data_IF_729634141634
#
_entry.id   IF_729634141634
#
_cell.length_a   1.000
_cell.length_b   1.000
_cell.length_c   1.000
_cell.angle_alpha   90.00
_cell.angle_beta   90.00
_cell.angle_gamma   90.00
#
_symmetry.space_group_name_H-M   'P 1'
#
loop_
_entity.id
_entity.type
_entity.pdbx_description
1 polymer ?
#
# COMPACT_ATOMS: atom_id res chain seq x y z
N UNK A 1 15.33 33.46 -4.36
CA UNK A 1 14.22 33.07 -4.82
C UNK A 1 13.96 31.18 -4.44
N UNK A 2 13.47 30.75 -3.33
CA UNK A 2 13.48 29.49 -2.81
C UNK A 2 12.27 29.27 -3.17
N UNK A 3 12.12 27.78 -4.09
CA UNK A 3 11.68 27.10 -4.63
C UNK A 3 10.78 26.17 -3.39
N UNK A 4 10.14 26.22 -2.40
CA UNK A 4 9.91 25.48 -1.43
C UNK A 4 9.14 24.19 -1.96
N UNK A 5 9.57 23.32 -2.49
CA UNK A 5 8.62 21.90 -3.06
C UNK A 5 7.86 21.60 -2.17
N UNK A 6 6.49 21.72 -1.42
CA UNK A 6 5.74 20.84 -0.65
C UNK A 6 5.63 19.68 -0.68
N UNK A 7 6.87 18.97 0.27
CA UNK A 7 6.92 17.75 0.82
C UNK A 7 4.93 17.05 1.52
N UNK A 8 4.27 16.66 0.81
CA UNK A 8 2.99 16.04 1.57
C UNK A 8 4.11 14.61 1.83
N UNK A 9 4.00 14.64 2.99
CA UNK A 9 4.32 13.56 3.90
C UNK A 9 3.00 12.68 4.72
N UNK A 10 2.63 12.22 3.26
CA UNK A 10 1.50 11.26 3.63
C UNK A 10 1.60 9.77 4.10
N UNK A 11 1.33 9.58 5.38
CA UNK A 11 1.58 8.40 5.80
C UNK A 11 0.24 7.88 5.81
N UNK A 12 0.46 6.09 5.46
CA UNK A 12 -0.76 5.77 5.61
C UNK A 12 -0.67 4.42 6.16
N UNK A 13 -1.80 3.82 6.75
CA UNK A 13 -1.49 2.51 7.88
C UNK A 13 -2.60 1.29 7.01
N UNK A 14 -2.09 0.91 6.52
CA UNK A 14 -2.81 -0.48 6.13
C UNK A 14 -3.37 -1.73 7.28
N UNK A 15 -4.52 -1.81 7.88
CA UNK A 15 -4.68 -2.56 8.80
C UNK A 15 -4.61 -4.20 7.71
N UNK A 16 -4.08 -5.04 8.82
CA UNK A 16 -4.11 -6.63 8.76
C UNK A 16 -5.38 -6.95 9.11
N UNK A 17 -6.58 -7.48 8.43
CA UNK A 17 -7.83 -7.85 9.03
C UNK A 17 -7.77 -9.53 9.46
N UNK A 18 -6.72 -10.15 9.60
CA UNK A 18 -6.50 -11.48 9.70
C UNK A 18 -6.56 -11.62 11.35
N UNK A 19 -7.69 -12.70 11.59
CA UNK A 19 -7.52 -13.47 12.99
C UNK A 19 -6.18 -14.37 12.78
N UNK A 20 -5.73 -14.11 14.25
CA UNK A 20 -3.98 -14.77 14.00
C UNK A 20 -4.60 -15.42 15.35
N UNK A 21 -4.25 -16.57 15.06
CA UNK A 21 -4.04 -17.58 15.65
C UNK A 21 -2.77 -17.41 17.00
N UNK A 22 -3.09 -18.01 18.08
CA UNK A 22 -1.45 -18.22 19.06
C UNK A 22 -0.74 -19.41 18.56
N UNK A 23 -1.13 -20.06 17.45
CA UNK A 23 0.05 -20.90 16.77
C UNK A 23 0.87 -20.05 15.14
N UNK A 24 -0.16 -19.24 15.00
CA UNK A 24 0.81 -18.39 14.11
C UNK A 24 1.56 -17.73 14.44
N UNK A 25 1.74 -17.11 15.63
CA UNK A 25 2.68 -16.25 16.32
C UNK A 25 4.20 -16.22 16.07
N UNK A 26 4.52 -17.63 15.05
CA UNK A 26 5.93 -17.80 14.76
C UNK A 26 6.03 -17.59 13.45
N UNK A 27 5.32 -17.26 12.71
CA UNK A 27 5.34 -17.03 11.40
C UNK A 27 5.28 -15.66 10.81
N UNK A 28 6.51 -15.60 9.88
CA UNK A 28 6.98 -14.45 9.47
C UNK A 28 5.64 -13.64 9.09
N UNK A 29 5.24 -12.26 9.54
CA UNK A 29 4.42 -11.51 8.82
C UNK A 29 4.73 -11.38 7.16
N UNK A 30 3.49 -11.09 6.63
CA UNK A 30 3.96 -10.62 4.65
C UNK A 30 2.54 -10.36 3.80
N UNK A 31 3.25 -9.10 4.03
CA UNK A 31 2.70 -8.12 3.02
C UNK A 31 3.18 -8.28 1.86
N UNK A 32 2.14 -8.66 0.46
CA UNK A 32 2.95 -8.48 -0.75
C UNK A 32 2.33 -7.35 -1.58
N UNK A 33 3.05 -6.41 -2.61
CA UNK A 33 2.56 -5.76 -3.49
C UNK A 33 2.79 -5.85 -4.69
N UNK A 34 1.68 -5.73 -5.35
CA UNK A 34 2.04 -5.24 -6.75
C UNK A 34 1.45 -4.11 -7.52
N UNK A 35 1.98 -3.49 -8.32
CA UNK A 35 1.81 -2.02 -9.52
C UNK A 35 1.06 -2.62 -9.96
N UNK A 36 0.51 -3.56 -10.77
CA UNK A 36 -0.14 -4.07 -12.05
C UNK A 36 -1.59 -4.08 -11.07
N UNK A 37 -1.76 -4.28 -9.73
CA UNK A 37 -3.06 -3.84 -9.26
C UNK A 37 -3.30 -5.42 -9.34
N UNK A 38 -2.77 -6.69 -9.35
CA UNK A 38 -3.73 -7.72 -9.71
C UNK A 38 -2.96 -8.81 -8.47
N UNK A 39 -3.60 -9.78 -7.73
CA UNK A 39 -2.57 -10.87 -7.15
C UNK A 39 -2.07 -11.82 -8.20
N UNK A 40 -1.91 -11.91 -8.89
CA UNK A 40 -1.05 -12.96 -9.92
C UNK A 40 0.52 -12.24 -9.62
N UNK A 41 0.59 -11.16 -9.61
CA UNK A 41 2.37 -10.67 -9.58
C UNK A 41 2.81 -10.05 -8.53
N UNK A 42 2.80 -10.77 -6.91
CA UNK A 42 2.50 -9.91 -6.07
C UNK A 42 4.08 -10.63 -5.60
N UNK A 43 4.97 -9.21 -5.21
CA UNK A 43 6.22 -8.99 -4.62
C UNK A 43 6.18 -8.72 -3.04
N UNK A 44 7.22 -9.46 -2.09
CA UNK A 44 7.56 -9.22 -0.91
C UNK A 44 7.56 -8.18 -0.62
N UNK A 45 6.38 -7.17 0.36
CA UNK A 45 7.31 -6.14 0.81
C UNK A 45 8.41 -6.20 1.87
N UNK A 46 9.84 -5.90 1.51
CA UNK A 46 10.69 -5.85 2.93
C UNK A 46 10.41 -4.94 3.74
N UNK A 47 10.78 -4.70 5.07
CA UNK A 47 10.84 -4.01 5.48
C UNK A 47 11.77 -2.62 5.17
N UNK A 48 12.11 -1.51 5.22
CA UNK A 48 12.81 -0.07 4.39
C UNK A 48 12.48 1.15 5.16
N UNK A 49 13.05 2.05 5.10
CA UNK A 49 12.88 3.69 5.52
C UNK A 49 11.27 4.08 4.93
N UNK A 50 10.45 3.13 3.96
CA UNK A 50 9.29 3.52 3.20
C UNK A 50 8.50 2.76 3.57
N UNK A 51 8.91 1.46 4.31
CA UNK A 51 7.18 0.03 4.59
C UNK A 51 7.97 -0.50 5.84
N UNK A 52 7.40 0.04 6.90
CA UNK A 52 7.23 -1.16 7.98
C UNK A 52 5.97 -1.74 8.39
N UNK A 53 6.37 -3.00 9.07
CA UNK A 53 5.26 -3.64 9.33
C UNK A 53 5.27 -3.71 10.93
N UNK A 54 3.98 -3.80 11.55
CA UNK A 54 4.04 -3.97 12.72
C UNK A 54 3.81 -4.96 13.22
N UNK A 55 5.24 -5.21 14.45
CA UNK A 55 4.42 -6.75 14.73
C UNK A 55 3.68 -7.31 15.53
N UNK A 56 2.72 -5.82 16.56
CA UNK A 56 1.48 -5.95 17.49
C UNK A 56 0.23 -6.21 16.34
N UNK A 57 -0.08 -6.05 15.21
CA UNK A 57 -1.08 -6.13 14.81
C UNK A 57 -1.26 -6.14 13.27
N UNK A 58 0.02 -6.50 12.84
CA UNK A 58 0.63 -6.89 11.21
C UNK A 58 -0.10 -5.64 10.47
N UNK A 59 -0.35 -4.22 10.56
CA UNK A 59 -0.39 -3.34 10.01
C UNK A 59 0.61 -2.63 9.19
N UNK A 60 0.64 -2.10 8.00
CA UNK A 60 1.80 -1.88 6.98
C UNK A 60 1.17 -0.44 7.17
N UNK A 61 2.81 0.35 7.54
CA UNK A 61 2.55 1.72 7.63
C UNK A 61 3.85 1.92 6.17
N UNK A 62 2.97 2.92 5.05
CA UNK A 62 3.78 3.35 4.09
C UNK A 62 4.03 4.62 4.27
N UNK A 63 5.15 5.24 3.92
CA UNK A 63 6.33 6.58 4.86
C UNK A 63 6.17 7.15 3.12
N UNK A 64 6.31 8.37 2.89
CA UNK A 64 6.74 9.03 1.83
C UNK A 64 5.98 8.53 0.32
N UNK A 65 4.55 8.36 0.71
CA UNK A 65 3.57 7.78 -0.24
C UNK A 65 3.47 9.01 -1.68
N UNK A 66 4.02 8.08 -2.78
CA UNK A 66 4.48 8.80 -4.62
C UNK A 66 3.66 7.34 -5.45
N UNK A 67 3.47 8.27 -6.68
CA UNK A 67 2.95 7.24 -7.78
C UNK A 67 3.94 5.96 -7.65
N UNK A 68 4.84 5.59 -7.47
CA UNK A 68 5.71 4.14 -7.39
C UNK A 68 4.95 3.63 -6.26
N UNK A 69 4.42 3.80 -5.50
CA UNK A 69 3.17 3.37 -4.41
C UNK A 69 2.68 2.98 -4.19
N UNK A 70 1.61 3.55 -5.52
CA UNK A 70 0.30 3.73 -6.01
C UNK A 70 0.34 1.84 -6.09
N UNK A 71 -0.72 1.19 -5.65
CA UNK A 71 -1.13 -0.59 -6.35
C UNK A 71 -2.05 -1.25 -5.48
N UNK A 72 -1.64 -2.73 -5.81
CA UNK A 72 -2.57 -3.32 -5.32
C UNK A 72 -1.23 -3.83 -3.80
N UNK A 73 -1.98 -4.17 -2.71
CA UNK A 73 -1.13 -4.19 -1.38
C UNK A 73 -2.35 -5.69 -0.49
N UNK A 74 -1.72 -6.56 -0.35
CA UNK A 74 -2.34 -8.30 -0.24
C UNK A 74 -1.48 -8.52 1.69
N UNK A 75 -2.45 -8.51 2.30
CA UNK A 75 -1.56 -8.69 3.87
C UNK A 75 -1.58 -10.40 3.68
N UNK A 76 -1.19 -11.33 3.88
CA UNK A 76 -1.12 -13.35 3.87
C UNK A 76 -0.48 -13.57 5.17
N UNK A 77 -0.88 -14.69 5.90
CA UNK A 77 -0.41 -14.95 6.57
C UNK A 77 -0.84 -16.58 6.72
N UNK A 78 0.53 -17.21 6.17
CA UNK A 78 0.24 -18.69 6.18
C UNK A 78 -0.04 -19.28 4.71
N UNK A 79 -1.84 -19.93 5.29
CA UNK A 79 -2.66 -19.93 3.90
C UNK A 79 -3.80 -19.06 4.41
N UNK A 80 -3.74 -18.05 4.95
CA UNK A 80 -4.79 -16.85 4.97
C UNK A 80 -4.75 -15.52 4.17
N UNK A 81 -5.51 -15.05 3.83
CA UNK A 81 -5.22 -13.63 3.14
C UNK A 81 -6.14 -12.76 3.08
N UNK A 82 -5.76 -11.36 3.80
CA UNK A 82 -6.92 -10.64 3.78
C UNK A 82 -7.48 -10.32 2.86
N UNK A 83 -8.87 -9.08 2.99
CA UNK A 83 -9.02 -8.15 2.14
C UNK A 83 -7.99 -7.53 1.41
N UNK A 84 -7.72 -7.30 0.11
CA UNK A 84 -7.05 -6.64 -0.36
C UNK A 84 -7.11 -5.27 -0.62
N UNK A 85 -6.06 -4.23 -0.31
CA UNK A 85 -6.12 -2.56 -0.82
C UNK A 85 -5.72 -2.39 -2.10
N UNK A 86 -6.53 -1.32 -2.74
CA UNK A 86 -6.37 -0.57 -3.81
C UNK A 86 -5.99 0.83 -3.81
N UNK A 87 -4.29 1.09 -3.84
CA UNK A 87 -4.16 2.22 -3.45
C UNK A 87 -3.79 3.55 -4.97
N UNK A 88 -4.26 4.40 -4.77
CA UNK A 88 -3.80 5.35 -5.63
C UNK A 88 -3.73 6.89 -5.32
N UNK A 89 -2.70 7.41 -5.95
CA UNK A 89 -2.13 8.70 -5.59
C UNK A 89 -2.66 9.61 -6.31
N UNK A 90 -3.95 10.36 -5.84
CA UNK A 90 -4.28 11.44 -6.72
C UNK A 90 -3.75 13.06 -6.61
N UNK A 91 -3.28 13.04 -7.48
CA UNK A 91 -3.00 14.47 -7.75
C UNK A 91 -3.69 15.44 -8.28
N UNK A 92 -4.20 16.57 -7.22
CA UNK A 92 -5.22 17.32 -7.21
C UNK A 92 -5.03 18.66 -8.15
N UNK A 93 -4.26 18.25 -9.18
CA UNK A 93 -3.69 19.21 -10.20
C UNK A 93 -3.66 18.47 -11.00
N UNK A 94 -3.95 17.29 -11.73
CA UNK A 94 -4.39 16.71 -12.79
C UNK A 94 -5.90 17.17 -13.21
N UNK A 95 -5.88 18.25 -14.30
CA UNK A 95 -7.05 18.77 -14.76
C UNK A 95 -7.95 17.83 -15.29
N UNK A 96 -9.16 17.22 -14.89
CA UNK A 96 -9.68 16.08 -15.89
C UNK A 96 -10.04 16.97 -16.98
N UNK A 97 -9.36 16.04 -18.43
CA UNK A 97 -9.60 16.50 -19.44
C UNK A 97 -10.90 15.76 -19.89
N UNK A 98 -11.95 15.94 -19.74
CA UNK A 98 -12.93 15.02 -19.66
C UNK A 98 -13.08 15.36 -21.81
N UNK A 99 -12.92 14.91 -22.50
CA UNK A 99 -13.18 15.00 -23.86
C UNK A 99 -14.83 14.20 -23.92
N UNK A 100 -15.24 15.71 -24.02
CA UNK A 100 -16.33 16.00 -24.71
C UNK A 100 -16.50 15.33 -26.35
N UNK A 101 -16.48 14.70 -26.61
CA UNK A 101 -16.92 14.14 -27.75
C UNK A 101 -17.86 15.11 -28.48
N UNK A 102 -17.93 16.27 -29.14
CA UNK A 102 -18.99 17.44 -29.74
C UNK A 102 -19.53 16.17 -30.95
N UNK A 103 -20.76 15.91 -30.88
CA UNK A 103 -21.87 15.51 -31.73
C UNK A 103 -22.99 16.37 -32.27
#
# INVERSE_FOLDING_TARGET
MYRTTKHFFITNSLECELCISPNDLHHKNVWYYSWIGNSNNLSLIEENDYFYVSSLDLSLTIINMDESKSGFYQCKLSNSEAGPYFIELINDTKELIIDVDKK
#
